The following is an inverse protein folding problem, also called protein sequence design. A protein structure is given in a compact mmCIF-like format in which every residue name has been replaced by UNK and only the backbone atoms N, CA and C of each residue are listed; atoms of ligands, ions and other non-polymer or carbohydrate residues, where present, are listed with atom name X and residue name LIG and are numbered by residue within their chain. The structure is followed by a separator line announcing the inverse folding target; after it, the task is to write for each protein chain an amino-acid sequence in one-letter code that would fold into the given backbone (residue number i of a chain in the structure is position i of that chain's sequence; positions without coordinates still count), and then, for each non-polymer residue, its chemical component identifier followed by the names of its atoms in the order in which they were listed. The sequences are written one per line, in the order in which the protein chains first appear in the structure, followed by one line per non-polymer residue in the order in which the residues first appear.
data_IF_389248276836
#
_entry.id   IF_389248276836
#
_cell.length_a   1.000
_cell.length_b   1.000
_cell.length_c   1.000
_cell.angle_alpha   90.00
_cell.angle_beta   90.00
_cell.angle_gamma   90.00
#
_symmetry.space_group_name_H-M   'P 1'
#
loop_
_entity.id
_entity.type
_entity.pdbx_description
1 polymer ?
#
# COMPACT_ATOMS: atom_id res chain seq x y z
N UNK A 1 12.62 -5.59 18.47
CA UNK A 1 11.17 -6.45 18.95
C UNK A 1 9.84 -6.03 19.34
N UNK A 2 8.87 -5.62 18.37
CA UNK A 2 7.69 -4.10 18.29
C UNK A 2 6.86 -4.99 17.40
N UNK A 3 6.78 -6.20 17.84
CA UNK A 3 5.22 -6.93 16.73
C UNK A 3 3.92 -6.72 16.93
N UNK A 4 3.67 -6.22 18.43
CA UNK A 4 2.35 -6.29 18.81
C UNK A 4 2.00 -4.83 18.29
N UNK A 5 2.51 -3.67 18.45
CA UNK A 5 2.44 -2.14 18.21
C UNK A 5 1.98 -2.54 16.37
N UNK A 6 3.07 -3.11 15.74
CA UNK A 6 2.80 -2.98 14.35
C UNK A 6 2.10 -3.82 13.74
N UNK A 7 1.36 -5.09 14.40
CA UNK A 7 0.17 -5.40 13.89
C UNK A 7 -1.39 -4.47 14.49
N UNK A 8 -1.48 -3.90 15.73
CA UNK A 8 -2.50 -3.13 16.11
C UNK A 8 -2.36 -2.14 14.96
N UNK A 9 -0.89 -1.35 14.36
CA UNK A 9 -0.88 -0.36 13.81
C UNK A 9 -1.62 -0.46 12.09
N UNK A 10 -1.07 -1.94 11.98
CA UNK A 10 -1.98 -2.54 10.58
C UNK A 10 -3.24 -2.55 10.51
N UNK A 11 -3.85 -3.30 11.55
CA UNK A 11 -5.25 -3.17 11.93
C UNK A 11 -6.26 -1.90 11.70
N UNK A 12 -5.41 -1.21 12.35
CA UNK A 12 -6.10 0.70 12.91
C UNK A 12 -5.80 0.59 11.33
N UNK A 13 -5.11 0.64 10.44
CA UNK A 13 -4.71 1.17 9.16
C UNK A 13 -6.22 0.69 8.14
N UNK A 14 -6.26 -0.79 8.15
CA UNK A 14 -7.22 -1.41 7.48
C UNK A 14 -8.95 -0.86 7.90
N UNK A 15 -8.58 -0.64 9.27
CA UNK A 15 -10.64 0.04 9.51
C UNK A 15 -10.39 1.78 9.36
N UNK A 16 -9.46 2.50 9.15
CA UNK A 16 -9.46 3.21 8.90
C UNK A 16 -9.76 3.73 6.94
N UNK A 17 -8.88 2.88 6.64
CA UNK A 17 -9.28 2.62 5.04
C UNK A 17 -10.35 2.26 4.56
N UNK A 18 -11.28 1.37 5.63
CA UNK A 18 -12.65 0.80 5.30
C UNK A 18 -13.56 1.48 5.65
N UNK A 19 -13.48 2.40 6.53
CA UNK A 19 -14.59 3.50 6.77
C UNK A 19 -14.25 4.43 5.93
N UNK A 20 -13.30 5.40 5.44
CA UNK A 20 -13.11 6.02 4.43
C UNK A 20 -13.63 5.25 2.88
N UNK A 21 -13.18 3.94 2.75
CA UNK A 21 -13.47 3.84 1.18
C UNK A 21 -14.93 3.77 1.32
N UNK A 22 -16.08 3.46 2.07
CA UNK A 22 -17.47 3.45 2.12
C UNK A 22 -18.06 4.86 1.70
N UNK A 23 -17.32 5.71 2.06
CA UNK A 23 -17.58 7.18 1.83
C UNK A 23 -17.66 7.23 0.85
N UNK A 24 -16.76 6.87 -0.64
CA UNK A 24 -16.68 6.75 -1.46
C UNK A 24 -17.77 5.65 -2.20
N UNK A 25 -17.83 4.85 -1.90
CA UNK A 25 -18.50 3.56 -2.65
C UNK A 25 -20.03 3.85 -2.52
N UNK A 26 -20.73 4.66 -1.41
CA UNK A 26 -22.02 5.33 -1.54
C UNK A 26 -22.32 6.32 -2.64
N UNK A 27 -21.63 6.77 -3.08
CA UNK A 27 -21.48 7.94 -4.56
C UNK A 27 -21.37 7.29 -5.71
N UNK A 28 -22.35 5.88 -6.12
CA UNK A 28 -21.63 5.27 -7.27
C UNK A 28 -21.94 5.89 -8.80
N UNK A 29 -22.34 6.99 -9.21
CA UNK A 29 -22.87 7.97 -10.23
C UNK A 29 -21.71 8.91 -10.42
N UNK A 30 -20.95 9.91 -9.68
CA UNK A 30 -19.88 10.69 -10.17
C UNK A 30 -18.86 11.01 -9.19
N UNK A 31 -17.69 10.17 -8.59
CA UNK A 31 -17.16 10.36 -8.06
C UNK A 31 -16.67 12.00 -8.55
N UNK A 32 -17.14 13.20 -7.85
CA UNK A 32 -16.51 14.53 -7.70
C UNK A 32 -14.77 14.02 -7.83
N UNK A 33 -14.01 14.62 -8.71
CA UNK A 33 -12.82 14.33 -9.05
C UNK A 33 -12.25 15.25 -7.66
N UNK A 34 -12.81 15.56 -7.05
CA UNK A 34 -12.32 16.82 -5.83
C UNK A 34 -12.28 16.03 -4.39
N UNK A 35 -13.44 14.88 -4.30
CA UNK A 35 -13.97 14.06 -3.19
C UNK A 35 -13.03 13.04 -2.89
N UNK A 36 -12.22 12.75 -4.67
CA UNK A 36 -11.08 11.43 -4.71
C UNK A 36 -10.01 12.18 -3.86
N UNK A 37 -9.94 13.46 -4.44
CA UNK A 37 -8.88 14.32 -3.52
C UNK A 37 -8.53 14.34 -2.49
N UNK A 38 -9.94 14.55 -1.85
CA UNK A 38 -10.07 15.00 -0.18
C UNK A 38 -9.72 13.62 0.09
N UNK A 39 -10.24 12.83 0.02
CA UNK A 39 -10.11 11.27 0.40
C UNK A 39 -8.55 10.73 0.55
N UNK A 40 -7.98 11.03 -0.97
CA UNK A 40 -6.56 10.51 -0.92
C UNK A 40 -5.90 11.42 0.65
N UNK A 41 -5.97 12.86 0.65
CA UNK A 41 -5.52 13.48 0.93
C UNK A 41 -5.79 12.85 2.68
N UNK A 42 -6.58 12.25 3.07
CA UNK A 42 -7.09 11.76 4.45
C UNK A 42 -6.78 10.64 4.51
N UNK A 43 -6.58 9.91 4.15
CA UNK A 43 -5.56 8.10 3.52
C UNK A 43 -4.29 9.12 4.06
N UNK A 44 -3.47 9.22 3.27
CA UNK A 44 -1.84 9.76 3.45
C UNK A 44 -1.63 9.71 4.54
N UNK A 45 -2.47 11.06 5.30
CA UNK A 45 -2.17 11.60 6.46
C UNK A 45 -2.88 9.81 7.59
N UNK A 46 -3.91 9.76 7.69
CA UNK A 46 -4.13 8.97 8.41
C UNK A 46 -3.54 7.26 8.26
N UNK A 47 -3.24 7.14 6.98
CA UNK A 47 -2.43 5.93 6.73
C UNK A 47 -0.39 5.80 6.96
N UNK A 48 -0.24 7.36 7.47
CA UNK A 48 1.05 7.56 7.42
C UNK A 48 2.00 6.37 8.42
N UNK A 49 1.19 6.13 9.45
CA UNK A 49 2.15 4.85 9.93
C UNK A 49 2.65 3.27 9.13
N UNK A 50 1.73 3.27 8.39
CA UNK A 50 1.82 2.28 7.05
C UNK A 50 2.90 2.39 5.90
N UNK A 51 3.32 3.80 6.20
CA UNK A 51 4.33 4.19 4.74
C UNK A 51 5.79 3.86 5.91
N UNK A 52 5.72 3.59 6.94
CA UNK A 52 6.79 3.36 8.00
C UNK A 52 7.03 1.51 8.07
N UNK A 53 5.63 1.04 8.20
CA UNK A 53 5.64 -0.86 8.24
C UNK A 53 5.99 -1.00 7.04
N UNK A 54 5.98 -0.57 5.61
CA UNK A 54 5.96 -1.59 4.54
C UNK A 54 7.07 -0.64 4.32
N UNK A 55 7.78 -0.02 4.66
CA UNK A 55 9.37 1.05 4.46
C UNK A 55 9.21 1.01 2.85
N UNK A 56 8.16 2.05 2.92
CA UNK A 56 7.76 2.73 1.66
C UNK A 56 8.50 4.15 1.53
N UNK A 57 8.69 4.94 0.17
CA UNK A 57 9.32 6.06 0.14
C UNK A 57 8.12 7.30 0.26
N UNK A 58 8.34 8.37 0.41
CA UNK A 58 7.41 9.85 -0.02
C UNK A 58 6.92 9.36 -1.02
N UNK A 59 7.76 9.14 -2.19
CA UNK A 59 7.32 8.77 -3.63
C UNK A 59 6.37 7.81 -3.94
N UNK A 60 6.82 6.56 -3.09
CA UNK A 60 6.10 5.60 -3.52
C UNK A 60 4.54 5.40 -2.35
N UNK A 61 4.64 5.89 -1.06
CA UNK A 61 3.57 5.75 -0.53
C UNK A 61 1.89 6.16 -1.14
N UNK A 62 1.80 7.63 -2.03
CA UNK A 62 0.64 8.10 -3.00
C UNK A 62 0.47 7.15 -4.03
N UNK A 63 1.14 6.73 -4.40
CA UNK A 63 0.94 5.87 -5.47
C UNK A 63 0.20 4.50 -4.92
N UNK A 64 0.99 3.77 -3.98
CA UNK A 64 0.47 3.29 -3.17
C UNK A 64 -1.33 3.11 -2.76
N UNK A 65 -0.92 4.28 -2.42
CA UNK A 65 -2.73 5.09 -2.03
C UNK A 65 -3.66 4.58 -2.88
N UNK A 66 -3.61 5.62 -4.18
CA UNK A 66 -3.96 5.43 -5.60
C UNK A 66 -4.68 3.78 -5.70
N UNK A 67 -3.55 3.36 -5.63
CA UNK A 67 -3.42 1.58 -6.40
C UNK A 67 -4.90 1.03 -5.06
N UNK A 68 -4.57 1.39 -3.79
CA UNK A 68 -5.59 0.94 -2.66
C UNK A 68 -7.05 1.68 -2.77
N UNK A 69 -7.49 2.67 -3.66
CA UNK A 69 -8.51 3.63 -4.17
C UNK A 69 -9.16 2.79 -5.20
N UNK A 70 -8.17 2.14 -6.42
CA UNK A 70 -8.15 1.94 -7.29
C UNK A 70 -9.12 0.94 -6.62
N UNK A 71 -8.36 -0.17 -6.41
CA UNK A 71 -9.03 -1.74 -6.21
C UNK A 71 -10.07 -1.32 -4.67
N UNK A 72 -10.55 -0.79 -4.88
CA UNK A 72 -11.67 -0.18 -3.18
C UNK A 72 -11.19 -1.21 -2.12
N UNK A 73 -9.87 -1.75 -1.79
CA UNK A 73 -9.43 -2.39 -0.68
C UNK A 73 -8.36 -2.03 -0.25
N UNK A 74 -7.79 -1.95 1.21
CA UNK A 74 -6.43 -2.15 1.45
C UNK A 74 -5.66 -3.19 1.20
N UNK A 75 -4.36 -3.10 0.81
CA UNK A 75 -3.81 -3.49 -0.06
C UNK A 75 -2.25 -4.16 1.03
N UNK A 76 -2.35 -5.49 1.35
CA UNK A 76 -1.20 -5.96 1.94
C UNK A 76 -0.10 -5.93 1.17
N UNK A 77 1.29 -6.38 1.63
CA UNK A 77 2.49 -6.38 1.18
C UNK A 77 2.34 -7.30 -0.33
N UNK A 78 2.03 -8.62 -0.04
CA UNK A 78 2.07 -9.46 -1.19
C UNK A 78 0.96 -9.24 -2.03
N UNK A 79 -0.09 -8.30 -2.05
CA UNK A 79 -1.14 -8.07 -2.94
C UNK A 79 -0.95 -6.84 -3.71
N UNK A 80 -0.28 -6.13 -2.44
CA UNK A 80 0.59 -4.96 -3.17
C UNK A 80 1.70 -4.87 -4.74
N UNK A 81 2.72 -5.93 -4.06
CA UNK A 81 3.69 -6.81 -4.87
C UNK A 81 2.69 -7.02 -6.51
N UNK A 82 1.61 -7.83 -5.85
CA UNK A 82 1.14 -8.43 -7.15
C UNK A 82 0.48 -7.40 -8.05
N UNK A 83 -0.44 -6.19 -7.34
CA UNK A 83 -1.17 -5.35 -8.32
C UNK A 83 -0.18 -3.83 -8.78
N UNK A 84 1.45 -4.03 -8.62
CA UNK A 84 2.23 -3.33 -8.80
C UNK A 84 2.65 -3.76 -10.23
N UNK A 85 2.87 -5.18 -9.75
CA UNK A 85 3.80 -6.45 -10.85
C UNK A 85 2.66 -6.23 -12.49
N UNK A 86 0.96 -6.10 -12.10
CA UNK A 86 -0.17 -6.65 -13.02
C UNK A 86 0.03 -4.62 -13.70
N UNK A 87 0.29 -3.95 -12.88
CA UNK A 87 0.05 -2.44 -13.45
C UNK A 87 1.02 -2.17 -14.26
N UNK A 88 2.19 -2.39 -13.98
CA UNK A 88 3.49 -2.67 -14.55
C UNK A 88 3.82 -3.07 -16.35
N UNK A 89 3.18 -4.47 -16.12
CA UNK A 89 3.17 -5.31 -17.37
C UNK A 89 2.19 -4.91 -18.06
N UNK A 90 1.39 -4.31 -17.85
CA UNK A 90 0.18 -3.38 -18.61
C UNK A 90 -0.05 -1.64 -19.29
N UNK A 91 1.30 -1.88 -18.73
CA UNK A 91 2.03 -0.08 -19.32
C UNK A 91 0.46 0.88 -18.47
N UNK A 92 0.29 0.78 -17.11
CA UNK A 92 -0.85 1.40 -16.44
C UNK A 92 0.12 2.53 -15.82
N UNK A 93 1.38 2.46 -15.92
CA UNK A 93 2.07 3.40 -14.98
C UNK A 93 3.05 4.25 -15.90
N UNK A 94 3.23 5.04 -15.39
CA UNK A 94 3.97 6.50 -15.93
C UNK A 94 6.03 6.01 -15.66
N UNK A 95 6.91 5.96 -16.53
CA UNK A 95 8.34 5.09 -16.31
C UNK A 95 9.06 5.68 -14.62
N UNK A 96 8.56 6.50 -14.55
CA UNK A 96 8.91 7.14 -13.30
C UNK A 96 8.28 5.72 -12.07
N UNK A 97 6.61 6.29 -11.97
CA UNK A 97 6.28 5.05 -11.01
C UNK A 97 6.74 4.16 -11.07
N UNK A 98 6.88 3.14 -12.59
CA UNK A 98 7.35 1.99 -12.63
C UNK A 98 8.91 2.07 -11.75
N UNK A 99 9.58 2.45 -11.95
CA UNK A 99 10.99 2.65 -11.34
C UNK A 99 10.92 2.36 -10.06
N UNK A 100 10.08 3.71 -9.40
CA UNK A 100 9.75 3.71 -7.68
C UNK A 100 9.40 2.24 -7.12
N UNK A 101 8.18 1.67 -7.64
CA UNK A 101 7.35 -0.11 -7.95
C UNK A 101 8.76 -0.59 -7.69
N UNK A 102 9.02 -0.88 -8.59
CA UNK A 102 9.79 -1.84 -8.54
C UNK A 102 11.32 -1.95 -7.56
N UNK A 103 12.10 -0.24 -7.44
CA UNK A 103 12.63 -0.54 -6.54
C UNK A 103 12.53 -1.06 -5.48
N UNK A 104 11.03 -0.31 -4.58
CA UNK A 104 10.45 -1.23 -3.56
C UNK A 104 10.12 -2.67 -3.72
N UNK A 105 9.60 -2.96 -4.93
CA UNK A 105 9.39 -4.44 -4.67
C UNK A 105 10.62 -5.16 -4.57
N UNK A 106 11.88 -4.76 -5.50
CA UNK A 106 13.43 -5.54 -5.09
C UNK A 106 13.43 -5.01 -3.27
N UNK A 107 13.39 -4.02 -2.89
CA UNK A 107 13.67 -4.12 -1.05
C UNK A 107 12.70 -5.08 -0.49
N UNK A 108 11.82 -5.36 -1.35
CA UNK A 108 10.86 -6.32 -0.20
C UNK A 108 11.24 -7.65 -0.30
N UNK A 109 11.31 -8.15 -1.22
CA UNK A 109 11.33 -8.96 -2.45
C UNK A 109 12.70 -10.12 -1.69
N UNK A 110 13.95 -8.67 -1.51
CA UNK A 110 15.22 -8.85 -0.70
C UNK A 110 15.19 -9.31 0.35
N UNK A 111 14.55 -8.31 1.25
CA UNK A 111 14.40 -8.65 2.83
C UNK A 111 13.52 -9.71 3.20
N UNK A 112 12.35 -10.01 2.89
CA UNK A 112 11.72 -11.36 2.69
C UNK A 112 12.55 -12.82 2.30
N UNK A 113 13.51 -12.51 1.40
CA UNK A 113 14.68 -13.47 1.53
C UNK A 113 15.65 -13.99 2.39
N UNK A 114 15.97 -12.70 3.14
CA UNK A 114 16.50 -12.47 4.09
C UNK A 114 16.20 -13.08 5.33
N UNK A 115 15.10 -12.73 5.65
CA UNK A 115 14.21 -12.88 6.98
C UNK A 115 13.81 -15.05 6.95
N UNK A 116 13.81 -15.23 5.82
CA UNK A 116 13.57 -16.77 5.35
C UNK A 116 14.91 -17.55 5.59
N UNK A 117 15.69 -17.44 5.48
CA UNK A 117 17.11 -17.89 6.10
C UNK A 117 17.37 -18.14 7.85
N UNK A 118 16.64 -17.26 8.61
CA UNK A 118 16.84 -17.34 10.22
C UNK A 118 16.34 -18.58 10.81
N UNK A 119 15.02 -19.37 10.12
CA UNK A 119 14.05 -20.14 10.60
C UNK A 119 14.47 -21.11 10.84
N UNK A 120 15.57 -21.83 9.61
CA UNK A 120 16.18 -22.84 9.83
C UNK A 120 17.25 -23.11 9.82
N UNK A 121 18.12 -22.69 10.54
CA UNK A 121 19.29 -22.65 11.11
C UNK A 121 19.14 -23.12 12.75
N UNK A 122 18.43 -23.16 13.44
CA UNK A 122 18.94 -24.30 14.96
C UNK A 122 18.37 -25.85 14.77
N UNK A 123 19.22 -26.62 14.28
CA UNK A 123 19.76 -28.03 14.26
C UNK A 123 20.77 -28.38 15.69
#
# INVERSE_FOLDING_TARGET
MNNVDDFDEEQAAVSVFSYLIRGLAGESRNINEEKRKVIKAELIEKMAPMKRLYAMSDELFPIYVDFCIANKKFLKIPETIKVFGDAISANKVSAGEEKVMMEWVKYIMNNTKTTGNIKTKRR
#
